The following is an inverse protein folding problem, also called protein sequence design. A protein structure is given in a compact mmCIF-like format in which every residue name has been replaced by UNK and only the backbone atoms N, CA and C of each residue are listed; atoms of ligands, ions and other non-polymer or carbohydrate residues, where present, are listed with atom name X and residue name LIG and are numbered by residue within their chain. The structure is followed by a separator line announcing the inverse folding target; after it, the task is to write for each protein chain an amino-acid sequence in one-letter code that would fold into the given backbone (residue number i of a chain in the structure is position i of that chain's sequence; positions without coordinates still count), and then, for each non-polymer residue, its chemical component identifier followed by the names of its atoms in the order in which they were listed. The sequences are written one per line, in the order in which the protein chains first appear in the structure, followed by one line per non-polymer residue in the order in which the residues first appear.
data_IF_502472237545
#
_entry.id   IF_502472237545
#
_cell.length_a   1.000
_cell.length_b   1.000
_cell.length_c   1.000
_cell.angle_alpha   90.00
_cell.angle_beta   90.00
_cell.angle_gamma   90.00
#
_symmetry.space_group_name_H-M   'P 1'
#
loop_
_entity.id
_entity.type
_entity.pdbx_description
1 polymer ?
#
# COMPACT_ATOMS: atom_id res chain seq x y z
N UNK A 1 -13.04 -27.26 -0.22
CA UNK A 1 -11.82 -27.05 -0.70
C UNK A 1 -11.24 -25.82 0.05
N UNK A 2 -10.04 -25.96 0.01
CA UNK A 2 -9.58 -25.00 0.51
C UNK A 2 -9.01 -23.62 -0.05
N UNK A 3 -8.60 -22.42 0.69
CA UNK A 3 -7.68 -21.59 -0.27
C UNK A 3 -6.42 -21.45 -0.62
N UNK A 4 -5.68 -23.00 -0.07
CA UNK A 4 -4.47 -23.05 -0.24
C UNK A 4 -4.36 -24.13 -1.54
N UNK A 5 -5.44 -25.02 -2.14
CA UNK A 5 -5.71 -25.77 -2.81
C UNK A 5 -6.27 -25.10 -3.71
N UNK A 6 -6.94 -23.75 -3.96
CA UNK A 6 -7.25 -23.05 -4.79
C UNK A 6 -6.16 -22.22 -5.44
N UNK A 7 -5.26 -21.51 -4.63
CA UNK A 7 -3.88 -20.93 -5.12
C UNK A 7 -3.43 -21.73 -5.92
N UNK A 8 -2.74 -23.15 -5.68
CA UNK A 8 -1.86 -23.95 -6.01
C UNK A 8 -2.77 -24.19 -7.36
N UNK A 9 -4.15 -24.53 -7.74
CA UNK A 9 -4.64 -25.00 -9.03
C UNK A 9 -4.16 -23.82 -9.89
N UNK A 10 -4.64 -22.75 -9.67
CA UNK A 10 -4.18 -21.31 -10.24
C UNK A 10 -3.23 -21.53 -10.95
N UNK A 11 -1.93 -21.29 -9.76
CA UNK A 11 -0.83 -21.28 -10.36
C UNK A 11 -0.03 -22.25 -11.36
N UNK A 12 -0.96 -23.66 -10.96
CA UNK A 12 -0.25 -24.42 -12.24
C UNK A 12 -1.36 -23.89 -13.49
N UNK A 13 -2.31 -23.92 -13.86
CA UNK A 13 -3.00 -23.46 -14.66
C UNK A 13 -2.18 -22.05 -15.43
N UNK A 14 -1.97 -20.94 -14.67
CA UNK A 14 -1.30 -19.91 -15.10
C UNK A 14 -0.06 -20.35 -16.01
N UNK A 15 0.56 -21.23 -15.89
CA UNK A 15 2.22 -22.07 -15.82
C UNK A 15 1.67 -22.34 -17.57
N UNK A 16 0.79 -22.86 -17.76
CA UNK A 16 0.20 -23.64 -18.83
C UNK A 16 -0.95 -23.20 -19.77
N UNK A 17 -1.47 -21.25 -19.17
CA UNK A 17 -2.31 -21.09 -19.77
C UNK A 17 -1.91 -20.41 -21.69
N UNK A 18 -2.84 -20.03 -22.35
CA UNK A 18 -2.36 -19.53 -23.89
C UNK A 18 -2.35 -18.13 -23.13
N UNK A 19 -1.82 -17.19 -24.57
CA UNK A 19 -1.86 -15.94 -24.21
C UNK A 19 -3.15 -14.66 -24.41
N UNK A 20 -4.16 -15.79 -24.89
CA UNK A 20 -6.15 -15.38 -24.77
C UNK A 20 -6.12 -15.85 -23.51
N UNK A 21 -6.19 -16.60 -22.83
CA UNK A 21 -7.17 -17.34 -21.53
C UNK A 21 -5.98 -16.21 -20.20
N UNK A 22 -4.99 -15.89 -20.75
CA UNK A 22 -4.00 -14.99 -19.73
C UNK A 22 -4.47 -13.76 -20.11
N UNK A 23 -5.03 -13.09 -20.99
CA UNK A 23 -5.48 -11.74 -21.20
C UNK A 23 -6.89 -11.60 -20.76
N UNK A 24 -7.46 -12.67 -21.07
CA UNK A 24 -9.32 -12.87 -20.31
C UNK A 24 -8.91 -12.91 -18.93
N UNK A 25 -8.49 -13.62 -18.11
CA UNK A 25 -8.24 -13.61 -16.57
C UNK A 25 -7.71 -11.43 -16.34
N UNK A 26 -6.79 -11.49 -16.84
CA UNK A 26 -6.15 -10.58 -16.40
C UNK A 26 -6.76 -8.98 -16.39
N UNK A 27 -7.93 -9.39 -17.54
CA UNK A 27 -9.13 -8.39 -17.80
C UNK A 27 -9.97 -8.43 -16.30
N UNK A 28 -10.16 -10.09 -15.77
CA UNK A 28 -11.00 -9.21 -14.97
C UNK A 28 -10.95 -9.29 -13.60
N UNK A 29 -9.29 -8.94 -13.37
CA UNK A 29 -9.03 -8.95 -11.89
C UNK A 29 -7.32 -7.89 -11.93
N UNK A 30 -7.72 -6.94 -13.37
CA UNK A 30 -6.41 -6.44 -13.52
C UNK A 30 -7.10 -4.97 -12.60
N UNK A 31 -8.33 -4.47 -12.43
CA UNK A 31 -8.13 -3.28 -11.45
C UNK A 31 -7.43 -3.66 -9.73
N UNK A 32 -7.87 -5.11 -9.21
CA UNK A 32 -7.84 -5.27 -7.80
C UNK A 32 -5.85 -5.80 -7.85
N UNK A 33 -5.58 -6.55 -9.32
CA UNK A 33 -3.98 -6.37 -8.98
C UNK A 33 -3.36 -5.02 -9.14
N UNK A 34 -3.58 -3.95 -9.87
CA UNK A 34 -3.24 -2.39 -9.55
C UNK A 34 -3.25 -2.14 -8.30
N UNK A 35 -4.74 -2.04 -7.90
CA UNK A 35 -4.96 -1.57 -6.19
C UNK A 35 -4.27 -2.17 -5.40
N UNK A 36 -4.09 -3.46 -5.68
CA UNK A 36 -2.85 -3.85 -4.71
C UNK A 36 -1.56 -3.35 -4.72
N UNK A 37 -1.08 -2.88 -5.96
CA UNK A 37 -0.13 -2.27 -6.06
C UNK A 37 0.16 -0.52 -5.88
N UNK A 38 -0.36 0.03 -5.16
CA UNK A 38 -0.42 1.44 -4.54
C UNK A 38 0.94 1.60 -4.15
N UNK A 39 2.03 2.08 -5.21
CA UNK A 39 3.70 2.25 -4.63
C UNK A 39 3.18 3.68 -4.14
N UNK A 40 3.65 3.72 -3.26
CA UNK A 40 4.12 5.17 -2.74
C UNK A 40 5.57 5.90 -3.68
N UNK A 41 5.20 7.29 -4.01
CA UNK A 41 5.75 7.90 -4.21
C UNK A 41 7.18 7.89 -3.57
N UNK A 42 8.48 7.85 -4.37
CA UNK A 42 9.89 7.89 -4.19
C UNK A 42 9.75 8.84 -3.05
N UNK A 43 9.60 10.42 -3.60
CA UNK A 43 9.22 11.44 -2.33
C UNK A 43 8.92 11.25 -1.59
N UNK A 44 7.89 10.27 -1.07
CA UNK A 44 6.98 9.76 0.18
C UNK A 44 7.56 8.82 0.63
N UNK A 45 8.10 7.66 -0.09
CA UNK A 45 9.21 6.94 0.53
C UNK A 45 10.44 7.57 1.53
N UNK A 46 10.99 8.63 0.46
CA UNK A 46 12.09 9.33 1.57
C UNK A 46 11.89 10.33 2.35
N UNK A 47 10.71 10.62 2.39
CA UNK A 47 10.32 11.12 3.83
C UNK A 47 9.68 10.08 4.75
N UNK A 48 9.30 9.14 4.53
CA UNK A 48 9.24 7.74 5.72
C UNK A 48 10.65 7.44 5.82
N UNK A 49 11.47 7.30 5.47
CA UNK A 49 12.92 7.04 5.93
C UNK A 49 13.13 7.91 6.83
N UNK A 50 13.62 9.29 6.46
CA UNK A 50 13.70 10.28 6.96
C UNK A 50 12.79 10.40 8.61
N UNK A 51 11.90 10.07 8.57
CA UNK A 51 10.67 10.57 9.65
C UNK A 51 11.72 8.57 10.41
N UNK A 52 11.76 7.69 10.20
CA UNK A 52 12.17 6.51 10.55
C UNK A 52 13.59 6.33 11.37
N UNK A 53 14.22 6.88 10.34
CA UNK A 53 15.75 7.55 10.99
C UNK A 53 15.95 8.83 11.66
N UNK A 54 14.87 9.70 11.91
CA UNK A 54 14.75 10.73 12.96
C UNK A 54 14.48 10.19 14.40
N UNK A 55 13.72 9.04 14.26
CA UNK A 55 12.55 8.44 15.85
C UNK A 55 14.42 7.56 15.47
N UNK A 56 14.92 6.44 15.13
CA UNK A 56 16.34 5.76 15.56
C UNK A 56 16.90 6.41 16.48
N UNK A 57 17.13 7.66 15.87
CA UNK A 57 18.60 8.67 15.99
C UNK A 57 17.78 9.15 17.39
N UNK A 58 16.96 9.14 18.06
CA UNK A 58 16.41 9.37 19.41
C UNK A 58 15.28 11.06 19.32
N UNK A 59 15.13 11.34 18.05
CA UNK A 59 14.46 12.14 17.85
C UNK A 59 12.92 12.03 18.07
N UNK A 60 12.47 12.79 18.76
CA UNK A 60 10.63 12.66 19.34
C UNK A 60 9.39 12.76 18.96
N UNK A 61 8.39 11.84 18.70
CA UNK A 61 7.27 11.75 17.61
C UNK A 61 6.22 12.49 17.99
N UNK A 62 5.18 13.08 17.90
CA UNK A 62 4.14 13.19 18.53
C UNK A 62 2.93 12.24 18.75
N UNK A 63 2.30 12.58 19.91
CA UNK A 63 1.63 11.81 20.02
C UNK A 63 0.26 12.18 19.25
N UNK A 64 -0.50 11.35 19.19
CA UNK A 64 -1.99 11.53 18.16
C UNK A 64 -2.50 12.62 19.12
N UNK A 65 -2.76 12.95 20.38
CA UNK A 65 -3.53 14.11 21.11
C UNK A 65 -2.85 15.10 20.98
N UNK A 66 -1.23 14.73 20.77
CA UNK A 66 -0.39 16.50 20.35
C UNK A 66 -0.92 17.04 18.73
N UNK A 67 -0.60 15.82 18.15
CA UNK A 67 -1.04 16.12 16.65
C UNK A 67 -2.59 17.02 16.36
N UNK A 68 -3.47 16.15 17.00
CA UNK A 68 -4.72 16.99 16.79
C UNK A 68 -4.96 18.21 17.48
N UNK A 69 -4.27 18.59 18.46
CA UNK A 69 -3.96 20.18 19.39
C UNK A 69 -3.35 20.81 18.34
N UNK A 70 -2.12 20.29 17.32
CA UNK A 70 -1.76 20.99 16.21
C UNK A 70 -2.58 21.34 15.30
N UNK A 71 -3.63 20.28 14.64
CA UNK A 71 -4.25 20.68 13.45
C UNK A 71 -5.96 21.48 14.01
N UNK A 72 -6.14 21.55 15.02
CA UNK A 72 -6.66 22.25 15.95
C UNK A 72 -6.30 24.11 15.63
N UNK A 73 -5.49 24.14 16.44
CA UNK A 73 -4.78 25.68 16.02
C UNK A 73 -4.32 25.98 14.48
N UNK A 74 -3.70 25.33 13.57
CA UNK A 74 -4.50 25.46 12.33
C UNK A 74 -5.47 25.75 11.61
N UNK A 75 -6.66 25.47 12.46
CA UNK A 75 -8.19 25.20 11.68
C UNK A 75 -8.56 26.78 12.03
N UNK A 76 -8.10 27.16 13.52
CA UNK A 76 -8.38 28.31 13.83
C UNK A 76 -7.98 29.67 12.93
N UNK A 77 -6.27 29.64 12.63
CA UNK A 77 -6.27 30.27 11.85
C UNK A 77 -6.77 30.80 10.77
N UNK A 78 -7.19 29.74 10.05
CA UNK A 78 -7.70 29.89 8.79
C UNK A 78 -9.26 30.79 8.53
N UNK A 79 -9.86 30.38 9.64
CA UNK A 79 -11.52 31.12 10.10
C UNK A 79 -10.87 32.74 10.45
#
# INVERSE_FOLDING_TARGET
MSSATIKEQLHNYLEIADDRKLRAIYTMVEDEIRESTVEYSDEFKAELDRRVNHYLNGGKMVTPAEMNKRLQRIRKKRT
#
